data_IF_538979591004
#
_entry.id   IF_538979591004
#
_cell.length_a   1.000
_cell.length_b   1.000
_cell.length_c   1.000
_cell.angle_alpha   90.00
_cell.angle_beta   90.00
_cell.angle_gamma   90.00
#
_symmetry.space_group_name_H-M   'P 1'
#
loop_
_entity.id
_entity.type
_entity.pdbx_description
1 polymer ?
#
# COMPACT_ATOMS: atom_id res chain seq x y z
N UNK A 1 -57.53 1.02 5.68
CA UNK A 1 -56.11 0.58 4.80
C UNK A 1 -54.79 0.87 5.59
N UNK A 2 -53.83 0.11 6.61
CA UNK A 2 -52.83 0.64 6.84
C UNK A 2 -51.48 0.47 5.77
N UNK A 3 -51.11 1.89 5.34
CA UNK A 3 -49.83 1.73 4.63
C UNK A 3 -48.81 1.59 5.02
N UNK A 4 -48.19 0.45 5.23
CA UNK A 4 -46.80 0.30 5.73
C UNK A 4 -45.52 0.48 4.86
N UNK A 5 -45.19 1.77 5.46
CA UNK A 5 -44.16 1.88 4.19
C UNK A 5 -42.76 1.54 4.99
N UNK A 6 -41.73 0.64 3.92
CA UNK A 6 -40.83 -0.25 4.60
C UNK A 6 -39.85 0.60 5.08
N UNK A 7 -39.38 0.29 6.19
CA UNK A 7 -38.31 1.23 7.02
C UNK A 7 -36.65 0.75 6.36
N UNK A 8 -35.92 1.68 5.71
CA UNK A 8 -34.56 1.27 5.30
C UNK A 8 -33.81 1.43 6.19
N UNK A 9 -33.85 0.37 6.68
CA UNK A 9 -32.25 -0.10 7.63
C UNK A 9 -30.90 0.59 6.86
N UNK A 10 -30.56 1.69 7.02
CA UNK A 10 -29.44 1.97 6.48
C UNK A 10 -28.19 0.87 7.24
N UNK A 11 -28.07 0.23 6.73
CA UNK A 11 -26.91 -0.82 7.48
C UNK A 11 -25.55 -0.18 6.80
N UNK A 12 -25.26 0.58 7.80
CA UNK A 12 -23.00 1.65 7.11
C UNK A 12 -22.58 -0.26 7.33
N UNK A 13 -21.85 -0.24 5.58
CA UNK A 13 -21.23 -1.69 6.26
C UNK A 13 -19.66 -1.35 6.87
N UNK A 14 -20.09 -2.67 7.46
CA UNK A 14 -19.12 -2.24 8.93
C UNK A 14 -17.91 -2.65 7.66
N UNK A 15 -16.29 -2.14 8.62
CA UNK A 15 -15.10 -2.56 8.30
C UNK A 15 -14.67 -3.96 8.28
N UNK A 16 -14.88 -4.79 7.57
CA UNK A 16 -13.97 -6.36 7.86
C UNK A 16 -12.81 -6.19 8.87
N UNK A 17 -12.68 -6.58 10.14
CA UNK A 17 -12.46 -7.09 11.05
C UNK A 17 -11.11 -7.15 10.41
N UNK A 18 -10.33 -7.99 9.37
CA UNK A 18 -9.16 -8.20 9.23
C UNK A 18 -8.63 -6.83 8.32
N UNK A 19 -9.45 -5.53 7.76
CA UNK A 19 -8.82 -4.50 7.52
C UNK A 19 -8.86 -4.04 8.52
N UNK A 20 -9.38 -3.59 9.23
CA UNK A 20 -8.87 -3.06 10.88
C UNK A 20 -7.87 -3.68 10.88
N UNK A 21 -7.47 -4.80 11.31
CA UNK A 21 -6.19 -5.40 11.51
C UNK A 21 -5.38 -4.67 10.94
N UNK A 22 -5.08 -5.15 9.44
CA UNK A 22 -4.36 -4.67 8.74
C UNK A 22 -4.15 -3.30 8.78
N UNK A 23 -4.52 -2.57 9.00
CA UNK A 23 -4.52 -0.89 9.02
C UNK A 23 -3.87 -0.42 10.17
N UNK A 24 -4.31 -1.11 11.60
CA UNK A 24 -3.64 -0.93 12.35
C UNK A 24 -2.47 -1.83 12.44
N UNK A 25 -1.72 -2.63 11.61
CA UNK A 25 -0.77 -3.21 11.90
C UNK A 25 0.61 -2.06 10.70
N UNK A 26 -0.30 -1.67 9.40
CA UNK A 26 0.24 -1.19 8.72
C UNK A 26 0.52 0.57 9.38
N UNK A 27 0.11 0.79 10.11
CA UNK A 27 0.20 2.11 11.31
C UNK A 27 1.23 2.28 12.38
N UNK A 28 1.41 1.24 12.82
CA UNK A 28 2.17 0.50 13.77
C UNK A 28 3.28 0.63 13.05
N UNK A 29 3.25 -0.53 11.77
CA UNK A 29 4.64 -0.55 11.15
C UNK A 29 5.43 1.21 10.90
N UNK A 30 4.63 1.55 10.23
CA UNK A 30 4.93 3.19 10.08
C UNK A 30 5.25 3.91 10.82
N UNK A 31 4.73 3.50 12.42
CA UNK A 31 5.25 4.46 13.32
C UNK A 31 6.64 3.98 13.50
N UNK A 32 7.02 2.74 13.78
CA UNK A 32 8.16 1.62 14.22
C UNK A 32 9.51 2.15 13.26
N UNK A 33 9.02 2.22 12.12
CA UNK A 33 9.63 2.60 11.01
C UNK A 33 10.27 4.00 10.84
N UNK A 34 9.41 5.03 11.33
CA UNK A 34 10.22 6.61 11.27
C UNK A 34 10.68 6.55 12.64
N UNK A 35 10.60 5.85 13.40
CA UNK A 35 10.56 6.11 15.43
C UNK A 35 11.98 5.58 15.02
N UNK A 36 12.31 4.63 14.58
CA UNK A 36 13.47 3.75 14.77
C UNK A 36 15.04 4.72 14.91
N UNK A 37 15.19 5.72 14.31
CA UNK A 37 16.45 6.65 14.97
C UNK A 37 16.57 7.05 16.40
N UNK A 38 15.61 6.71 17.11
CA UNK A 38 15.84 7.61 18.60
C UNK A 38 15.59 6.53 19.30
N UNK A 39 15.31 5.01 18.91
CA UNK A 39 15.33 3.87 20.19
C UNK A 39 16.52 2.79 19.50
N UNK A 40 16.85 2.53 17.71
CA UNK A 40 18.19 2.15 17.96
C UNK A 40 19.57 2.88 16.84
N UNK A 41 20.39 2.68 18.04
CA UNK A 41 21.42 3.88 17.85
C UNK A 41 22.46 3.07 16.59
N UNK A 42 22.81 1.90 16.44
CA UNK A 42 23.08 1.45 15.30
C UNK A 42 23.04 1.15 14.14
N UNK A 43 23.41 1.99 13.11
CA UNK A 43 23.16 1.68 11.24
C UNK A 43 22.69 0.37 10.71
N UNK A 44 23.06 -0.58 11.12
CA UNK A 44 22.80 -1.79 10.52
C UNK A 44 21.45 -2.28 11.40
N UNK A 45 21.34 -2.22 12.61
CA UNK A 45 20.45 -2.44 13.66
C UNK A 45 18.66 -1.88 13.09
N UNK A 46 18.92 -0.89 12.57
CA UNK A 46 17.92 0.32 11.68
C UNK A 46 17.50 -0.44 10.68
N UNK A 47 18.45 -1.11 10.04
CA UNK A 47 18.28 -1.61 8.71
C UNK A 47 17.25 -3.23 8.93
N UNK A 48 17.73 -3.40 9.81
CA UNK A 48 17.41 -5.04 10.39
C UNK A 48 15.91 -5.03 10.48
N UNK A 49 15.98 -3.63 11.68
CA UNK A 49 14.24 -3.54 11.46
C UNK A 49 13.16 -2.92 10.88
N UNK A 50 13.90 -2.50 9.73
CA UNK A 50 13.05 -2.25 8.32
C UNK A 50 12.82 -2.99 8.03
N UNK A 51 13.85 -4.13 7.47
CA UNK A 51 13.38 -5.38 6.75
C UNK A 51 12.55 -6.60 7.43
N UNK A 52 12.30 -6.53 8.63
CA UNK A 52 11.87 -7.10 9.45
C UNK A 52 9.73 -6.56 9.41
N UNK A 53 10.00 -5.12 9.44
CA UNK A 53 8.53 -4.50 9.29
C UNK A 53 8.17 -4.63 7.80
N UNK A 54 9.23 -4.50 7.05
CA UNK A 54 8.51 -5.07 6.02
C UNK A 54 8.17 -6.07 5.46
N UNK A 55 8.35 -7.65 6.15
CA UNK A 55 8.63 -8.57 6.28
C UNK A 55 7.47 -9.01 7.28
N UNK A 56 6.81 -8.57 7.91
CA UNK A 56 5.68 -8.07 8.30
C UNK A 56 4.32 -8.02 7.90
N UNK A 57 4.73 -6.88 7.43
CA UNK A 57 3.19 -5.90 6.07
C UNK A 57 3.26 -7.03 5.27
N UNK A 58 4.18 -7.44 4.23
CA UNK A 58 4.26 -8.63 3.07
C UNK A 58 2.79 -9.52 3.90
N UNK A 59 3.67 -10.27 5.03
CA UNK A 59 3.15 -11.75 5.90
C UNK A 59 1.12 -11.57 6.03
N UNK A 60 1.18 -9.99 6.62
CA UNK A 60 0.11 -9.75 6.46
C UNK A 60 -1.09 -9.37 5.46
N UNK A 61 -0.45 -8.65 4.46
CA UNK A 61 -1.43 -8.27 3.59
C UNK A 61 -1.68 -9.34 2.24
N UNK A 62 -0.27 -10.20 1.84
CA UNK A 62 -0.37 -11.34 0.74
C UNK A 62 -1.68 -12.44 1.08
N UNK A 63 -2.58 -12.62 1.83
CA UNK A 63 -3.47 -13.31 2.21
C UNK A 63 -4.75 -12.97 1.31
N UNK A 64 -4.45 -11.72 1.62
CA UNK A 64 -5.93 -10.81 1.28
C UNK A 64 -5.70 -10.54 -0.11
N UNK A 65 -4.47 -10.22 -0.49
CA UNK A 65 -3.94 -10.29 -2.21
C UNK A 65 -4.32 -11.17 -2.99
N UNK A 66 -3.84 -12.19 -2.59
CA UNK A 66 -3.91 -13.67 -2.94
C UNK A 66 -5.79 -14.54 -3.52
N UNK A 67 -6.42 -13.82 -2.25
CA UNK A 67 -8.07 -14.18 -2.56
C UNK A 67 -8.14 -13.32 -3.38
N UNK A 68 -7.89 -11.93 -3.32
CA UNK A 68 -8.08 -11.01 -3.98
C UNK A 68 -8.33 -10.96 -5.87
N UNK A 69 -6.97 -11.13 -6.29
CA UNK A 69 -6.46 -12.09 -7.38
C UNK A 69 -7.43 -13.14 -7.36
N UNK A 70 -7.29 -14.22 -6.91
CA UNK A 70 -8.37 -15.28 -7.48
C UNK A 70 -9.94 -14.86 -7.78
N UNK A 71 -10.29 -14.14 -7.10
CA UNK A 71 -11.54 -13.49 -7.49
C UNK A 71 -12.07 -12.61 -8.69
N UNK A 72 -10.40 -11.83 -8.76
CA UNK A 72 -10.84 -11.31 -9.91
C UNK A 72 -10.62 -12.38 -11.57
N UNK A 73 -9.75 -12.45 -11.50
CA UNK A 73 -9.24 -13.94 -12.32
C UNK A 73 -10.47 -14.76 -12.37
N UNK A 74 -11.33 -15.33 -11.80
CA UNK A 74 -12.70 -16.10 -11.67
C UNK A 74 -13.51 -14.84 -12.22
N UNK A 75 -13.73 -13.99 -11.80
CA UNK A 75 -14.96 -12.95 -12.57
C UNK A 75 -14.11 -12.86 -13.85
N UNK A 76 -13.04 -12.52 -14.18
CA UNK A 76 -12.29 -12.04 -15.55
C UNK A 76 -12.83 -13.28 -16.66
N UNK A 77 -12.88 -14.68 -16.00
CA UNK A 77 -12.84 -15.74 -16.73
C UNK A 77 -14.60 -15.92 -17.13
N UNK A 78 -15.45 -15.41 -16.19
CA UNK A 78 -16.54 -15.64 -16.38
C UNK A 78 -17.48 -14.58 -17.38
N UNK A 79 -16.83 -13.75 -17.71
CA UNK A 79 -16.75 -12.13 -18.72
C UNK A 79 -16.03 -12.50 -19.67
N UNK A 80 -15.12 -13.59 -19.68
CA UNK A 80 -14.24 -14.25 -21.10
C UNK A 80 -15.43 -14.86 -22.22
N UNK A 81 -15.78 -16.07 -20.79
CA UNK A 81 -16.49 -17.09 -21.47
C UNK A 81 -18.20 -16.37 -22.04
N UNK A 82 -19.03 -15.27 -21.04
CA UNK A 82 -19.74 -14.85 -21.63
C UNK A 82 -19.50 -13.59 -23.04
N UNK A 83 -18.41 -13.65 -23.10
CA UNK A 83 -17.84 -13.03 -24.92
C UNK A 83 -17.79 -11.41 -24.53
N UNK A 84 -18.45 -11.03 -23.25
CA UNK A 84 -17.98 -9.72 -22.61
C UNK A 84 -16.90 -8.86 -22.25
N UNK A 85 -15.70 -9.53 -22.57
CA UNK A 85 -14.13 -9.30 -22.37
C UNK A 85 -13.76 -10.64 -23.05
N UNK A 86 -12.26 -9.56 -24.05
CA UNK A 86 -11.29 -10.95 -24.74
C UNK A 86 -10.19 -10.66 -23.94
N UNK A 87 -9.78 -12.48 -23.73
CA UNK A 87 -8.53 -12.46 -22.98
C UNK A 87 -7.13 -11.73 -23.64
N UNK A 88 -6.56 -11.30 -22.93
CA UNK A 88 -5.32 -10.71 -23.80
C UNK A 88 -4.13 -11.39 -23.38
N UNK A 89 -3.97 -11.61 -24.29
CA UNK A 89 -2.52 -12.67 -24.40
C UNK A 89 -1.28 -11.90 -24.21
N UNK A 90 -0.68 -11.87 -23.00
CA UNK A 90 0.27 -10.58 -22.73
C UNK A 90 1.54 -11.52 -23.53
N UNK A 91 1.90 -12.86 -23.72
CA UNK A 91 2.93 -13.21 -24.40
C UNK A 91 2.57 -12.52 -25.92
N UNK A 92 1.49 -12.91 -26.39
CA UNK A 92 1.47 -12.87 -27.75
C UNK A 92 1.64 -11.42 -28.11
N UNK A 93 0.77 -10.49 -27.58
CA UNK A 93 1.51 -9.06 -27.57
C UNK A 93 2.79 -8.76 -27.24
N UNK A 94 3.53 -9.12 -26.23
CA UNK A 94 5.24 -8.57 -26.34
C UNK A 94 5.65 -9.30 -27.46
N UNK A 95 5.42 -10.64 -27.90
CA UNK A 95 5.87 -11.21 -29.32
C UNK A 95 5.51 -10.56 -30.54
N UNK A 96 4.62 -9.61 -30.33
CA UNK A 96 4.13 -9.20 -31.81
C UNK A 96 4.84 -7.54 -32.00
N UNK A 97 5.43 -7.10 -30.86
CA UNK A 97 6.01 -5.76 -30.83
C UNK A 97 7.20 -5.99 -31.43
N UNK A 98 7.94 -4.67 -32.67
CA UNK A 98 9.13 -4.58 -32.91
C UNK A 98 10.19 -4.31 -31.44
N UNK A 99 11.49 -4.85 -32.22
CA UNK A 99 12.19 -4.67 -31.20
C UNK A 99 12.58 -3.93 -30.79
N UNK A 100 12.23 -2.35 -31.09
CA UNK A 100 12.33 -1.08 -31.05
C UNK A 100 11.07 -0.99 -29.82
N UNK A 101 10.02 -1.68 -29.83
CA UNK A 101 8.46 -1.64 -29.04
C UNK A 101 8.72 -1.92 -27.67
N UNK A 102 9.81 -3.14 -27.93
CA UNK A 102 9.87 -4.27 -26.26
C UNK A 102 10.95 -3.69 -25.55
N UNK A 103 12.03 -2.78 -26.25
CA UNK A 103 12.82 -1.84 -25.93
C UNK A 103 12.71 -0.67 -24.75
N UNK A 104 11.80 0.21 -26.23
CA UNK A 104 10.60 1.05 -25.21
C UNK A 104 9.82 0.57 -23.89
N UNK A 105 9.49 -0.35 -24.44
CA UNK A 105 8.54 -0.66 -22.87
C UNK A 105 9.01 -1.42 -21.90
N UNK A 106 10.53 -1.91 -22.10
CA UNK A 106 11.19 -2.13 -20.63
C UNK A 106 11.94 -1.27 -20.30
N UNK A 107 12.29 -0.53 -21.21
CA UNK A 107 12.95 1.01 -20.91
C UNK A 107 11.87 1.74 -20.06
N UNK A 108 10.75 1.79 -19.80
CA UNK A 108 9.67 2.69 -19.08
C UNK A 108 9.52 1.78 -18.07
N UNK A 109 9.38 0.79 -18.08
CA UNK A 109 9.08 -0.28 -16.76
C UNK A 109 10.08 -0.14 -16.29
N UNK A 110 11.54 -0.05 -16.37
CA UNK A 110 12.74 -0.20 -15.66
C UNK A 110 12.68 1.66 -15.33
N UNK A 111 12.41 2.55 -15.89
CA UNK A 111 12.80 3.71 -15.46
C UNK A 111 11.50 4.07 -14.68
N UNK A 112 10.37 3.73 -14.46
CA UNK A 112 8.82 3.55 -13.73
C UNK A 112 9.88 3.06 -12.23
N UNK A 113 10.12 1.79 -11.92
CA UNK A 113 10.59 1.05 -11.09
C UNK A 113 12.26 2.05 -10.68
N UNK A 114 12.94 2.64 -11.06
CA UNK A 114 14.12 3.43 -10.78
C UNK A 114 13.97 4.51 -9.71
N UNK A 115 12.54 5.47 -11.02
CA UNK A 115 12.37 7.00 -10.47
C UNK A 115 11.33 6.61 -8.89
N UNK A 116 10.05 5.45 -8.78
CA UNK A 116 9.86 4.90 -7.69
C UNK A 116 10.87 4.99 -5.86
N UNK A 117 11.65 3.99 -6.53
CA UNK A 117 12.92 3.44 -5.45
C UNK A 117 13.88 5.05 -5.05
N UNK A 118 13.94 5.82 -6.23
CA UNK A 118 14.47 6.83 -5.99
C UNK A 118 13.68 7.97 -5.00
N UNK A 119 12.62 7.98 -5.21
CA UNK A 119 11.54 8.82 -4.58
C UNK A 119 11.25 8.25 -3.09
N UNK A 120 11.44 7.33 -2.80
CA UNK A 120 11.23 6.64 -1.72
C UNK A 120 12.37 7.07 -0.85
N UNK A 121 13.58 6.48 -1.03
CA UNK A 121 14.89 7.02 -0.81
C UNK A 121 15.19 8.38 -0.73
N UNK A 122 15.09 9.12 -1.74
CA UNK A 122 14.77 10.73 -1.05
C UNK A 122 14.01 11.40 0.09
N UNK A 123 12.68 10.73 -0.07
CA UNK A 123 11.61 11.10 0.87
C UNK A 123 12.28 10.39 2.48
N UNK A 124 12.93 9.27 2.97
CA UNK A 124 13.48 8.68 3.74
C UNK A 124 14.65 9.95 4.37
N UNK A 125 15.83 10.01 2.98
CA UNK A 125 16.62 11.30 3.72
C UNK A 125 16.34 12.12 3.88
N UNK A 126 15.34 13.11 3.58
CA UNK A 126 14.36 13.66 3.75
C UNK A 126 13.90 14.26 5.33
N UNK A 127 13.57 12.71 5.55
CA UNK A 127 12.63 12.77 6.60
C UNK A 127 13.47 12.89 8.20
N UNK A 128 14.81 11.87 7.71
CA UNK A 128 15.91 11.86 8.76
C UNK A 128 16.75 12.85 8.81
N UNK A 129 17.25 13.99 8.01
CA UNK A 129 17.76 15.26 8.19
C UNK A 129 17.00 16.16 8.82
N UNK A 130 15.52 16.41 8.94
CA UNK A 130 14.64 17.42 9.16
C UNK A 130 14.31 16.43 10.88
N UNK A 131 14.79 15.38 11.30
CA UNK A 131 14.83 14.96 12.38
C UNK A 131 15.93 15.19 12.68
N UNK A 132 17.18 14.85 12.39
CA UNK A 132 18.63 15.59 12.88
C UNK A 132 18.73 16.93 13.62
N UNK A 133 17.97 17.84 12.34
CA UNK A 133 18.60 19.47 12.80
C UNK A 133 17.58 19.48 13.87
N UNK A 134 15.99 18.92 14.30
CA UNK A 134 15.12 19.22 15.69
C UNK A 134 15.94 18.07 16.46
N UNK A 135 16.82 17.61 16.72
CA UNK A 135 17.88 16.88 17.42
C UNK A 135 18.86 17.84 17.81
N UNK A 136 19.57 18.26 16.90
CA UNK A 136 20.24 19.60 17.19
C UNK A 136 20.16 20.79 17.85
N UNK A 137 18.50 21.33 17.74
CA UNK A 137 17.87 22.18 18.50
C UNK A 137 17.34 22.10 19.77
N UNK A 138 17.41 20.57 20.38
CA UNK A 138 17.37 19.87 21.74
C UNK A 138 16.18 18.98 22.08
N UNK A 139 15.35 19.30 20.40
CA UNK A 139 14.36 18.36 20.64
C UNK A 139 13.70 16.83 21.06
N UNK A 140 13.54 16.52 22.09
CA UNK A 140 13.14 15.07 22.32
C UNK A 140 12.48 14.24 21.94
N UNK A 141 13.29 13.14 21.57
CA UNK A 141 11.81 12.48 20.14
C UNK A 141 11.79 12.99 19.44
N UNK A 142 12.64 13.59 18.63
CA UNK A 142 12.95 14.35 16.83
C UNK A 142 12.59 13.31 16.24
N UNK A 143 12.28 12.01 15.93
CA UNK A 143 11.44 11.10 15.01
C UNK A 143 10.48 10.59 15.50
N UNK A 144 10.18 9.70 16.75
CA UNK A 144 9.45 9.59 17.22
C UNK A 144 7.84 10.54 16.95
N UNK A 145 7.75 11.88 17.44
CA UNK A 145 6.84 12.58 17.36
C UNK A 145 6.07 13.02 15.91
N UNK A 146 6.70 13.08 14.82
CA UNK A 146 6.36 12.70 13.51
C UNK A 146 5.67 11.46 12.86
N UNK A 147 6.87 10.60 13.27
CA UNK A 147 5.97 9.09 13.20
C UNK A 147 5.22 8.47 13.73
N UNK A 148 4.82 9.03 14.16
CA UNK A 148 3.17 8.66 15.53
C UNK A 148 2.34 9.51 14.58
N UNK A 149 2.40 10.77 13.91
CA UNK A 149 1.51 11.43 13.14
C UNK A 149 1.58 10.44 11.61
N UNK A 150 2.46 9.93 11.47
CA UNK A 150 2.38 9.36 9.55
C UNK A 150 2.05 8.12 10.07
N UNK A 151 2.16 7.15 11.21
CA UNK A 151 1.24 5.90 11.76
C UNK A 151 -0.03 6.27 11.92
N UNK A 152 -0.91 7.46 12.48
CA UNK A 152 -2.06 7.49 12.29
C UNK A 152 -2.73 7.50 10.76
N UNK A 153 -2.25 8.89 10.14
CA UNK A 153 -2.62 9.08 9.04
C UNK A 153 -2.66 7.83 8.57
N UNK A 154 -1.76 7.29 8.42
CA UNK A 154 -1.24 5.95 7.31
C UNK A 154 -2.32 4.72 7.88
N UNK A 155 -3.60 4.66 9.03
CA UNK A 155 -3.98 3.70 9.84
C UNK A 155 -5.67 4.70 9.30
N UNK A 156 -5.94 5.84 9.29
CA UNK A 156 -6.76 6.62 8.98
C UNK A 156 -7.34 6.27 7.47
N UNK A 157 -5.93 6.40 6.22
CA UNK A 157 -6.12 6.58 5.02
C UNK A 157 -6.28 4.71 4.75
N UNK A 158 -6.05 3.60 5.45
CA UNK A 158 -6.29 2.24 4.99
C UNK A 158 -7.33 1.86 5.54
N UNK A 159 -8.23 2.85 6.38
CA UNK A 159 -9.73 2.27 7.29
C UNK A 159 -10.54 3.27 5.64
N UNK A 160 -9.92 4.16 5.19
CA UNK A 160 -11.20 4.86 4.28
C UNK A 160 -11.92 4.07 3.16
N UNK A 161 -13.36 3.60 3.16
CA UNK A 161 -13.63 3.14 2.11
C UNK A 161 -13.31 3.93 0.59
N UNK A 162 -13.15 2.48 -0.09
CA UNK A 162 -13.00 3.10 -1.71
C UNK A 162 -14.61 2.74 -1.55
N UNK A 163 -15.37 3.85 -2.03
CA UNK A 163 -16.63 3.69 -2.35
C UNK A 163 -16.53 3.06 -3.90
N UNK A 164 -16.95 1.68 -4.05
CA UNK A 164 -16.93 1.68 -5.95
C UNK A 164 -18.13 2.58 -6.24
N UNK A 165 -18.20 3.62 -6.90
CA UNK A 165 -18.85 3.93 -7.48
C UNK A 165 -18.75 4.24 -8.79
N UNK A 166 -19.38 3.24 -9.63
CA UNK A 166 -19.78 3.30 -10.96
C UNK A 166 -18.92 3.69 -11.76
N UNK A 167 -18.70 3.04 -12.41
CA UNK A 167 -18.22 3.23 -14.18
C UNK A 167 -18.87 1.85 -15.00
#
# INVERSE_FOLDING_TARGET
MPTTSPSLSTTTPAVPGTRVLAAVVGGLATTAYYASPDVIRSRAGRGWAKAGLSAVIVAATLPDFLREQAAARAAKAERVAAGEETEVDWQETWDSMSTRGRVTAGAAAAGFLAVSAVSVVAIERGAFRRGERRRAEGVRWAHTRPAVVWGVVSTALALVPLDERQG
#
